data_IF_398629231178
#
_entry.id   IF_398629231178
#
_cell.length_a   1.000
_cell.length_b   1.000
_cell.length_c   1.000
_cell.angle_alpha   90.00
_cell.angle_beta   90.00
_cell.angle_gamma   90.00
#
_symmetry.space_group_name_H-M   'P 1'
#
loop_
_entity.id
_entity.type
_entity.pdbx_description
1 polymer ?
#
# COMPACT_ATOMS: atom_id res chain seq x y z
N UNK A 1 -14.81 -1.43 -3.69
CA UNK A 1 -15.74 -0.04 -3.55
C UNK A 1 -15.79 1.11 -4.79
N UNK A 2 -16.59 1.54 -5.34
CA UNK A 2 -16.81 2.05 -6.44
C UNK A 2 -17.50 3.71 -6.30
N UNK A 3 -16.94 4.66 -6.20
CA UNK A 3 -17.52 5.93 -6.56
C UNK A 3 -17.95 6.44 -8.21
N UNK A 4 -18.92 7.25 -8.45
CA UNK A 4 -19.16 7.84 -9.95
C UNK A 4 -19.49 8.97 -9.14
N UNK A 5 -19.08 9.77 -10.21
CA UNK A 5 -19.02 11.21 -10.09
C UNK A 5 -19.54 11.68 -11.78
N UNK A 6 -20.20 12.80 -11.91
CA UNK A 6 -21.09 13.17 -13.11
C UNK A 6 -22.28 13.07 -13.35
N UNK A 7 -23.00 13.17 -14.91
CA UNK A 7 -24.55 12.97 -15.28
C UNK A 7 -25.05 12.08 -14.42
N UNK A 8 -24.87 10.66 -13.90
CA UNK A 8 -24.92 9.73 -13.35
C UNK A 8 -24.55 9.37 -11.89
N UNK A 9 -24.62 10.46 -10.97
CA UNK A 9 -23.84 9.36 -9.67
C UNK A 9 -24.22 8.69 -9.43
N UNK A 10 -23.51 7.70 -8.28
CA UNK A 10 -23.79 6.67 -7.52
C UNK A 10 -22.65 6.14 -7.04
N UNK A 11 -22.64 5.27 -5.57
CA UNK A 11 -21.49 4.09 -5.29
C UNK A 11 -22.26 3.02 -5.09
N UNK A 12 -21.12 2.10 -4.99
CA UNK A 12 -21.30 0.77 -4.59
C UNK A 12 -19.95 0.43 -3.81
N UNK A 13 -20.75 0.13 -2.41
CA UNK A 13 -20.28 0.15 -1.35
C UNK A 13 -20.88 -1.78 -1.07
N UNK A 14 -19.36 -2.31 -1.13
CA UNK A 14 -19.56 -4.01 -1.42
C UNK A 14 -18.25 -4.47 -0.63
N UNK A 15 -18.46 -5.31 0.42
CA UNK A 15 -17.64 -6.02 1.72
C UNK A 15 -17.39 -7.57 1.67
N UNK A 16 -16.74 -8.16 1.26
CA UNK A 16 -16.79 -9.47 1.17
C UNK A 16 -15.72 -10.42 2.18
N UNK A 17 -16.30 -11.03 3.09
CA UNK A 17 -15.49 -11.60 4.58
C UNK A 17 -15.42 -12.89 3.63
N UNK A 18 -13.93 -13.43 3.89
CA UNK A 18 -13.12 -14.88 3.17
C UNK A 18 -12.72 -15.40 4.68
N UNK A 19 -13.12 -16.88 5.19
CA UNK A 19 -12.68 -17.63 6.00
C UNK A 19 -11.55 -18.81 5.58
N UNK A 20 -10.32 -18.36 6.12
CA UNK A 20 -9.35 -19.30 5.77
C UNK A 20 -9.61 -20.66 6.92
N UNK A 21 -9.33 -21.96 6.87
CA UNK A 21 -9.68 -22.95 7.48
C UNK A 21 -8.50 -23.98 6.84
N UNK A 22 -8.10 -24.11 5.23
CA UNK A 22 -7.37 -25.23 4.62
C UNK A 22 -6.10 -24.79 5.21
N UNK A 23 -4.98 -25.76 5.97
CA UNK A 23 -3.61 -25.91 5.81
C UNK A 23 -3.06 -25.12 4.39
N UNK A 24 -3.50 -25.10 3.47
CA UNK A 24 -2.85 -24.53 2.17
C UNK A 24 -3.57 -23.38 1.86
N UNK A 25 -4.07 -23.03 2.66
CA UNK A 25 -4.56 -21.24 2.71
C UNK A 25 -4.06 -20.58 3.49
N UNK A 26 -3.42 -21.55 4.65
CA UNK A 26 -2.53 -20.67 5.96
C UNK A 26 -1.77 -20.39 5.65
N UNK A 27 -1.26 -21.15 5.15
CA UNK A 27 0.66 -21.06 4.55
C UNK A 27 1.15 -20.62 3.34
N UNK A 28 2.34 -19.90 2.79
CA UNK A 28 2.72 -20.46 1.75
C UNK A 28 3.87 -21.31 1.86
N UNK A 29 3.72 -22.03 0.78
CA UNK A 29 3.89 -23.53 0.65
C UNK A 29 4.56 -23.74 -0.47
N UNK A 30 6.41 -23.54 -0.47
CA UNK A 30 7.09 -24.16 -1.62
C UNK A 30 6.97 -24.84 -2.32
N UNK A 31 6.78 -25.06 -3.73
CA UNK A 31 6.47 -26.64 -4.71
C UNK A 31 7.53 -27.23 -4.49
N UNK A 32 8.53 -26.59 -4.53
CA UNK A 32 9.62 -27.81 -4.45
C UNK A 32 10.17 -28.48 -2.99
N UNK A 33 9.65 -27.58 -2.30
CA UNK A 33 9.99 -28.21 -0.42
C UNK A 33 8.33 -27.99 -0.09
N UNK A 34 7.84 -28.63 0.45
CA UNK A 34 6.97 -28.84 1.29
C UNK A 34 6.77 -29.10 2.56
N UNK A 35 8.15 -29.21 2.69
CA UNK A 35 8.24 -29.96 4.15
C UNK A 35 8.48 -28.48 5.54
N UNK A 36 8.54 -27.33 4.74
CA UNK A 36 9.02 -26.06 5.36
C UNK A 36 8.01 -24.67 4.65
N UNK A 37 6.75 -24.69 5.34
CA UNK A 37 5.67 -24.18 5.15
C UNK A 37 5.89 -22.66 5.62
N UNK A 38 5.72 -21.55 5.11
CA UNK A 38 5.85 -20.40 6.12
C UNK A 38 4.20 -19.83 6.17
N UNK A 39 3.84 -20.12 7.37
CA UNK A 39 2.54 -19.34 8.30
C UNK A 39 2.24 -18.43 7.72
N UNK A 40 1.07 -17.59 7.25
CA UNK A 40 0.37 -16.89 7.00
C UNK A 40 0.09 -16.20 8.25
N UNK A 41 0.96 -15.48 9.05
CA UNK A 41 0.63 -14.53 10.35
C UNK A 41 1.40 -12.69 10.27
N UNK A 42 1.57 -12.50 11.12
CA UNK A 42 1.50 -11.13 11.59
C UNK A 42 2.37 -10.33 10.37
N UNK A 43 3.46 -10.37 9.76
CA UNK A 43 3.55 -9.36 8.91
C UNK A 43 3.06 -9.82 7.14
N UNK A 44 3.60 -11.17 7.23
CA UNK A 44 2.77 -11.88 5.81
C UNK A 44 1.32 -11.54 5.51
N UNK A 45 0.46 -11.99 6.73
CA UNK A 45 -0.59 -11.48 6.83
C UNK A 45 -1.29 -10.16 6.16
N UNK A 46 -0.08 -8.98 6.41
CA UNK A 46 -0.74 -8.09 5.78
C UNK A 46 -0.64 -7.92 4.11
N UNK A 47 0.78 -8.47 4.11
CA UNK A 47 0.88 -8.21 2.63
C UNK A 47 -0.01 -9.24 1.91
N UNK A 48 -0.53 -10.51 1.99
CA UNK A 48 -1.64 -11.02 1.41
C UNK A 48 -2.94 -10.62 1.47
N UNK A 49 -3.17 -9.59 2.54
CA UNK A 49 -4.13 -8.63 2.91
C UNK A 49 -4.14 -7.94 1.95
N UNK A 50 -3.19 -7.28 1.41
CA UNK A 50 -2.64 -5.95 0.36
C UNK A 50 -3.28 -6.46 -0.99
N UNK A 51 -2.53 -7.42 -1.25
CA UNK A 51 -2.47 -8.13 -2.52
C UNK A 51 -3.87 -8.54 -2.75
N UNK A 52 -4.89 -9.04 -2.19
CA UNK A 52 -5.91 -9.30 -1.75
C UNK A 52 -6.55 -8.17 -2.48
N UNK A 53 -6.80 -6.84 -1.72
CA UNK A 53 -7.27 -5.58 -2.21
C UNK A 53 -6.84 -5.39 -3.56
N UNK A 54 -5.98 -5.53 -3.83
CA UNK A 54 -5.65 -5.18 -5.09
C UNK A 54 -6.02 -6.03 -6.17
N UNK A 55 -5.76 -7.21 -5.84
CA UNK A 55 -6.84 -8.27 -6.86
C UNK A 55 -8.35 -7.65 -6.98
N UNK A 56 -9.34 -7.36 -5.70
CA UNK A 56 -10.31 -7.23 -6.12
C UNK A 56 -10.62 -5.43 -6.58
N UNK A 57 -9.72 -4.90 -6.57
CA UNK A 57 -9.67 -3.28 -7.11
C UNK A 57 -9.28 -3.70 -8.51
N UNK A 58 -8.43 -4.87 -9.49
CA UNK A 58 -8.86 -4.92 -10.41
C UNK A 58 -9.74 -5.79 -11.27
N UNK A 59 -10.38 -6.52 -10.34
CA UNK A 59 -11.78 -6.69 -10.57
C UNK A 59 -13.10 -5.81 -10.83
N UNK A 60 -12.95 -5.19 -9.61
CA UNK A 60 -13.56 -3.76 -10.10
C UNK A 60 -13.71 -3.11 -10.54
N UNK A 61 -12.27 -2.84 -11.40
CA UNK A 61 -11.83 -1.95 -12.37
C UNK A 61 -12.33 -2.71 -13.79
N UNK A 62 -12.43 -4.00 -14.13
CA UNK A 62 -12.61 -4.88 -15.15
C UNK A 62 -14.23 -4.84 -15.28
N UNK A 63 -14.60 -4.20 -14.34
CA UNK A 63 -16.59 -4.20 -14.26
C UNK A 63 -17.07 -2.64 -14.59
N UNK A 64 -15.78 -1.83 -14.45
CA UNK A 64 -16.23 -0.58 -15.11
C UNK A 64 -16.89 -0.56 -16.58
N UNK A 65 -17.53 0.47 -16.89
CA UNK A 65 -18.13 1.09 -18.30
C UNK A 65 -16.76 1.23 -19.02
N UNK A 66 -16.23 0.93 -20.08
CA UNK A 66 -14.92 1.26 -20.77
C UNK A 66 -14.84 2.49 -21.43
N UNK A 67 -16.04 3.49 -21.27
CA UNK A 67 -16.22 5.02 -21.57
C UNK A 67 -15.68 5.86 -20.71
N UNK A 68 -15.89 5.28 -19.05
CA UNK A 68 -15.83 6.19 -17.75
C UNK A 68 -13.68 6.36 -17.55
N UNK A 69 -13.42 7.68 -17.36
CA UNK A 69 -12.57 7.62 -16.84
C UNK A 69 -12.45 7.45 -15.60
N UNK A 70 -11.25 6.45 -14.80
CA UNK A 70 -11.02 6.08 -13.73
C UNK A 70 -10.03 6.29 -12.57
N UNK A 71 -9.50 5.95 -11.90
CA UNK A 71 -8.83 6.03 -10.83
C UNK A 71 -9.19 4.95 -10.08
N UNK A 72 -8.28 4.02 -10.21
CA UNK A 72 -7.88 3.15 -9.26
C UNK A 72 -7.09 3.08 -8.02
N UNK A 73 -7.69 3.21 -6.69
CA UNK A 73 -7.12 3.96 -5.51
C UNK A 73 -6.55 2.35 -4.53
N UNK A 74 -5.19 2.37 -4.13
CA UNK A 74 -5.13 1.66 -3.28
C UNK A 74 -4.46 2.71 -1.96
N UNK A 75 -4.82 2.23 -0.49
CA UNK A 75 -4.87 2.94 0.95
C UNK A 75 -3.52 2.76 1.05
N UNK A 76 -2.49 3.56 1.22
CA UNK A 76 -0.87 3.09 1.23
C UNK A 76 -0.33 3.18 0.08
N UNK A 77 1.43 2.42 0.20
CA UNK A 77 2.16 2.31 -0.57
C UNK A 77 1.74 0.94 -1.55
N UNK A 78 2.26 1.32 -2.79
CA UNK A 78 2.62 0.43 -3.98
C UNK A 78 3.41 -0.46 -4.28
N UNK A 79 4.56 -0.21 -3.08
CA UNK A 79 5.93 -0.79 -2.79
C UNK A 79 5.96 -1.91 -1.32
N UNK A 80 5.78 -3.26 -1.87
CA UNK A 80 5.65 -4.23 -0.76
C UNK A 80 6.86 -4.31 0.23
N UNK A 81 7.40 -3.02 1.11
CA UNK A 81 8.84 -2.65 1.64
C UNK A 81 8.85 -4.01 2.53
N UNK A 82 7.89 -4.80 3.18
CA UNK A 82 8.25 -6.16 3.54
C UNK A 82 9.05 -7.11 3.01
N UNK A 83 9.66 -7.07 1.98
CA UNK A 83 10.03 -7.79 1.20
C UNK A 83 11.63 -7.10 0.86
N UNK A 84 11.84 -6.00 1.42
CA UNK A 84 13.22 -5.79 1.63
C UNK A 84 14.24 -6.40 2.61
N UNK A 85 15.57 -6.38 2.18
CA UNK A 85 16.31 -7.40 2.66
C UNK A 85 15.80 -8.88 2.59
N UNK A 86 16.18 -9.92 3.52
CA UNK A 86 16.52 -11.10 3.62
C UNK A 86 14.96 -11.31 4.58
N UNK A 87 13.95 -10.85 4.96
CA UNK A 87 12.75 -11.41 6.01
C UNK A 87 11.99 -12.43 5.44
N UNK A 88 12.00 -12.71 4.16
CA UNK A 88 11.30 -13.66 3.77
C UNK A 88 12.34 -14.96 2.83
N UNK A 89 12.34 -15.76 2.38
CA UNK A 89 12.47 -17.13 1.18
C UNK A 89 11.96 -16.74 0.17
N UNK A 90 13.03 -16.48 -1.00
CA UNK A 90 12.77 -16.20 -2.40
C UNK A 90 11.23 -16.85 -3.08
N UNK A 91 11.28 -18.17 -2.46
CA UNK A 91 9.73 -18.55 -3.14
C UNK A 91 8.91 -18.20 -2.61
N UNK A 92 8.56 -17.43 -1.46
CA UNK A 92 6.98 -16.53 -0.81
C UNK A 92 7.44 -14.96 -1.84
N UNK A 93 8.81 -14.30 -1.90
CA UNK A 93 8.94 -13.41 -2.86
C UNK A 93 8.13 -14.01 -4.20
N UNK A 94 8.69 -15.04 -4.84
CA UNK A 94 7.92 -15.03 -6.14
C UNK A 94 6.53 -15.04 -5.57
N UNK A 95 6.04 -16.09 -5.10
CA UNK A 95 4.86 -16.58 -5.13
C UNK A 95 4.08 -15.20 -5.28
N UNK A 96 4.18 -14.36 -3.80
CA UNK A 96 3.10 -13.24 -3.08
C UNK A 96 3.39 -12.03 -4.26
N UNK A 97 4.93 -11.49 -4.66
CA UNK A 97 5.41 -10.16 -5.29
C UNK A 97 4.73 -10.41 -7.08
N UNK A 98 5.95 -11.34 -7.15
CA UNK A 98 5.65 -11.55 -8.67
C UNK A 98 4.52 -12.48 -9.34
N UNK A 99 4.08 -13.88 -8.97
CA UNK A 99 2.77 -14.35 -9.50
C UNK A 99 1.29 -13.67 -8.89
N UNK A 100 1.37 -12.57 -8.40
CA UNK A 100 -0.01 -12.73 -7.21
C UNK A 100 -0.27 -10.67 -7.70
N UNK A 101 0.88 -10.21 -6.99
CA UNK A 101 0.69 -8.58 -6.74
C UNK A 101 0.70 -8.02 -7.93
N UNK A 102 2.49 -7.74 -8.86
CA UNK A 102 2.48 -7.89 -10.51
C UNK A 102 1.79 -8.59 -11.04
N UNK A 103 0.97 -9.49 -10.61
CA UNK A 103 0.05 -9.79 -11.93
C UNK A 103 -1.20 -9.48 -12.08
N UNK A 104 -1.39 -8.17 -10.34
CA UNK A 104 -2.71 -7.71 -10.81
C UNK A 104 -2.61 -6.51 -10.82
N UNK A 105 -1.35 -5.55 -11.27
CA UNK A 105 -1.05 -4.22 -11.53
C UNK A 105 -1.20 -4.71 -13.11
N UNK A 106 -0.43 -5.94 -13.77
CA UNK A 106 -0.50 -6.36 -14.77
C UNK A 106 -2.07 -6.25 -15.94
N UNK A 107 -2.81 -6.83 -15.23
CA UNK A 107 -3.95 -6.88 -15.61
C UNK A 107 -4.79 -5.30 -15.87
N UNK A 108 -4.08 -4.47 -14.19
CA UNK A 108 -5.13 -3.10 -14.40
C UNK A 108 -3.74 -2.23 -15.41
N UNK A 109 -3.01 -2.57 -15.65
CA UNK A 109 -2.00 -2.26 -17.03
C UNK A 109 -2.73 -2.10 -18.48
N UNK A 110 -2.98 -3.79 -18.70
CA UNK A 110 -3.94 -3.78 -19.73
C UNK A 110 -5.21 -3.13 -19.86
N UNK A 111 -5.69 -2.91 -18.80
CA UNK A 111 -6.77 -2.40 -19.47
C UNK A 111 -6.93 -0.58 -19.14
N UNK A 112 -5.95 -0.31 -18.86
CA UNK A 112 -5.54 1.54 -18.90
C UNK A 112 -4.79 1.68 -20.46
N UNK A 113 -4.02 0.71 -21.28
CA UNK A 113 -4.43 0.98 -22.43
C UNK A 113 -5.18 1.08 -23.54
N UNK A 114 -6.75 0.14 -22.83
CA UNK A 114 -7.99 0.58 -23.77
C UNK A 114 -8.74 1.67 -23.45
N UNK A 115 -8.75 2.12 -21.89
CA UNK A 115 -9.43 3.26 -21.68
C UNK A 115 -8.72 3.49 -20.43
N UNK A 116 -9.04 5.26 -20.13
CA UNK A 116 -8.95 6.65 -19.43
C UNK A 116 -8.36 5.85 -17.48
N UNK A 117 -7.66 4.35 -17.34
CA UNK A 117 -7.68 4.03 -15.99
C UNK A 117 -6.39 4.40 -15.36
N UNK A 118 -6.63 4.94 -14.07
CA UNK A 118 -5.08 5.21 -13.98
C UNK A 118 -5.09 4.31 -12.71
N UNK A 119 -3.71 4.16 -12.10
CA UNK A 119 -3.69 3.34 -11.09
C UNK A 119 -2.85 4.03 -9.68
N UNK A 120 -3.19 4.32 -8.43
CA UNK A 120 -2.14 4.75 -7.72
C UNK A 120 -2.17 4.55 -6.41
N UNK A 121 -1.45 4.81 -5.48
CA UNK A 121 -1.04 4.40 -3.69
C UNK A 121 -1.02 5.67 -3.65
N UNK A 122 -2.19 6.00 -2.48
CA UNK A 122 -1.80 7.18 -1.82
C UNK A 122 -1.51 7.13 0.18
N UNK A 123 -0.55 8.21 0.72
CA UNK A 123 0.03 7.86 1.72
C UNK A 123 -0.06 9.16 1.86
N UNK A 124 -1.06 9.39 2.96
CA UNK A 124 -1.39 10.39 4.07
C UNK A 124 -0.30 10.67 4.67
N UNK A 125 0.29 12.17 4.92
CA UNK A 125 1.06 12.80 6.16
C UNK A 125 2.82 11.53 5.90
N UNK A 126 3.09 11.83 5.16
CA UNK A 126 4.36 10.87 4.07
C UNK A 126 5.29 11.45 5.22
N UNK A 127 5.91 10.20 5.68
CA UNK A 127 7.79 10.14 6.65
C UNK A 127 8.95 10.08 5.66
N UNK A 128 8.54 10.38 3.91
CA UNK A 128 9.59 9.87 3.10
C UNK A 128 10.88 10.62 3.27
N UNK A 129 12.02 10.97 3.10
CA UNK A 129 13.30 11.79 2.76
C UNK A 129 14.03 11.28 1.75
N UNK A 130 13.70 10.80 0.52
CA UNK A 130 13.97 10.57 -0.68
C UNK A 130 14.31 11.90 -1.69
N UNK A 131 13.44 12.97 -1.47
CA UNK A 131 13.82 14.01 -2.37
C UNK A 131 14.85 15.00 -1.37
N UNK A 132 14.55 14.88 0.22
CA UNK A 132 15.72 15.61 0.84
C UNK A 132 17.07 15.01 0.92
N UNK A 133 16.99 13.52 0.44
CA UNK A 133 18.12 12.85 0.64
C UNK A 133 19.14 12.57 -0.44
N UNK A 134 18.27 13.35 -2.25
CA UNK A 134 18.85 13.57 -3.04
C UNK A 134 19.52 15.13 -2.86
N UNK A 135 19.21 16.48 -2.32
CA UNK A 135 19.65 17.29 -1.87
C UNK A 135 21.36 17.13 -0.95
N UNK A 136 21.33 16.20 -0.28
CA UNK A 136 22.62 15.69 -0.02
C UNK A 136 23.99 15.69 -0.59
N UNK A 137 23.62 15.28 -2.01
CA UNK A 137 24.39 15.13 -3.18
C UNK A 137 24.68 16.66 -3.27
N UNK A 138 24.00 17.83 -3.27
CA UNK A 138 24.53 19.25 -3.22
C UNK A 138 25.35 19.50 -2.72
N UNK A 139 24.99 19.03 -1.49
CA UNK A 139 26.21 19.73 0.08
C UNK A 139 27.26 18.90 -0.28
N UNK A 140 27.90 17.77 -0.73
CA UNK A 140 28.27 16.76 -0.24
C UNK A 140 29.84 17.68 -0.98
N UNK A 141 30.90 17.19 -0.30
CA UNK A 141 31.84 18.16 -0.59
C UNK A 141 32.59 17.18 -1.23
N UNK A 142 32.68 16.10 -2.20
CA UNK A 142 33.40 14.98 -2.91
C UNK A 142 32.89 14.83 -3.74
N UNK A 143 33.18 14.94 -4.88
CA UNK A 143 32.23 14.35 -6.72
C UNK A 143 33.66 13.62 -7.37
N UNK A 144 32.95 12.29 -7.48
CA UNK A 144 31.75 11.87 -7.10
C UNK A 144 31.49 11.61 -5.51
N UNK A 145 29.99 11.94 -4.87
CA UNK A 145 29.82 11.21 -3.98
C UNK A 145 29.96 9.93 -3.55
N UNK A 146 30.73 9.34 -2.55
CA UNK A 146 31.10 8.06 -2.39
C UNK A 146 31.54 8.15 -0.84
N UNK A 147 30.31 7.90 -0.05
CA UNK A 147 30.16 8.20 1.56
C UNK A 147 30.98 6.67 2.21
N UNK A 148 31.28 5.48 1.60
CA UNK A 148 32.16 4.40 2.10
C UNK A 148 33.78 4.74 1.83
N UNK A 149 34.17 5.54 0.66
CA UNK A 149 35.14 5.99 0.90
C UNK A 149 35.31 7.45 1.82
N UNK A 150 34.71 8.02 1.96
CA UNK A 150 34.69 9.03 2.91
C UNK A 150 34.22 9.50 3.84
N UNK A 151 33.01 8.71 4.41
CA UNK A 151 32.12 9.00 5.58
C UNK A 151 32.29 8.06 6.48
N UNK A 152 32.94 6.81 5.91
CA UNK A 152 32.48 5.76 7.22
C UNK A 152 33.15 5.20 8.69
N UNK A 153 34.06 6.82 8.40
CA UNK A 153 34.20 7.08 10.24
C UNK A 153 33.94 8.16 10.96
N UNK A 154 32.69 8.95 9.79
CA UNK A 154 32.12 9.91 10.66
C UNK A 154 30.66 9.38 11.05
N UNK A 155 30.64 10.56 12.41
CA UNK A 155 29.00 10.05 13.12
C UNK A 155 28.25 10.51 12.02
N UNK A 156 27.13 9.72 12.26
CA UNK A 156 25.60 10.57 11.70
C UNK A 156 25.34 12.11 12.24
N UNK A 157 24.76 13.34 11.75
CA UNK A 157 24.72 14.22 11.89
C UNK A 157 26.26 15.06 11.86
N UNK A 158 27.44 14.56 12.10
CA UNK A 158 28.57 15.21 11.60
C UNK A 158 29.15 15.08 9.85
N UNK A 159 28.25 15.00 9.07
CA UNK A 159 28.89 14.64 7.86
C UNK A 159 28.34 16.21 7.55
N UNK A 160 29.34 16.70 6.20
CA UNK A 160 28.80 18.46 5.92
C UNK A 160 27.37 18.01 5.04
N UNK A 161 26.96 16.79 4.56
CA UNK A 161 25.71 16.99 4.02
C UNK A 161 24.56 16.63 5.38
N UNK A 162 24.84 16.19 6.28
CA UNK A 162 23.81 16.09 7.30
C UNK A 162 23.07 17.89 8.16
N UNK A 163 23.77 18.81 6.99
CA UNK A 163 22.86 19.75 7.25
C UNK A 163 21.34 19.80 7.36
N UNK A 164 20.86 19.22 6.13
CA UNK A 164 19.52 18.37 5.65
C UNK A 164 18.72 17.20 6.91
N UNK A 165 19.44 16.89 7.79
CA UNK A 165 19.12 16.31 8.66
C UNK A 165 17.83 16.53 9.57
N UNK A 166 16.73 15.56 9.49
CA UNK A 166 15.16 15.83 10.33
C UNK A 166 14.05 16.79 9.14
N UNK A 167 14.85 17.07 7.87
CA UNK A 167 13.84 17.14 7.12
C UNK A 167 13.13 16.26 6.58
N UNK A 168 11.50 16.44 6.47
CA UNK A 168 10.85 15.21 5.46
C UNK A 168 10.92 15.96 3.88
N UNK A 169 10.63 15.08 3.15
CA UNK A 169 9.98 15.52 1.87
C UNK A 169 8.95 16.78 1.72
N UNK A 170 7.98 16.36 2.52
CA UNK A 170 6.56 17.21 3.11
C UNK A 170 7.02 18.52 3.51
N UNK A 171 8.10 18.77 4.16
CA UNK A 171 8.29 20.09 5.24
C UNK A 171 8.99 21.26 4.03
N UNK A 172 9.85 20.37 3.22
CA UNK A 172 10.03 21.34 2.11
C UNK A 172 9.49 21.37 1.33
N UNK A 173 8.34 20.77 0.57
CA UNK A 173 7.41 20.56 -0.33
C UNK A 173 6.58 21.57 0.24
N UNK A 174 5.79 21.72 1.51
CA UNK A 174 4.64 22.45 1.52
C UNK A 174 5.59 24.34 1.70
N UNK A 175 6.66 24.60 1.55
CA UNK A 175 7.26 25.90 1.27
C UNK A 175 6.92 25.91 -0.19
N UNK A 176 6.68 25.17 -1.34
CA UNK A 176 7.14 25.03 -2.68
C UNK A 176 5.61 25.09 -3.49
N UNK A 177 5.00 24.05 -2.96
CA UNK A 177 3.21 24.19 -3.70
C UNK A 177 2.61 24.62 -3.09
N UNK A 178 1.59 25.06 -3.83
CA UNK A 178 0.16 25.90 -3.22
C UNK A 178 -0.89 24.76 -3.04
N UNK A 179 -1.53 24.69 -2.27
CA UNK A 179 -3.01 24.06 -2.24
C UNK A 179 -3.14 23.50 -3.81
N UNK A 180 -3.21 22.34 -4.07
CA UNK A 180 -3.59 21.79 -4.98
C UNK A 180 -2.61 21.24 -6.09
N UNK A 181 -1.92 22.34 -6.11
CA UNK A 181 -0.32 22.00 -7.05
C UNK A 181 0.29 20.37 -6.68
N UNK A 182 0.67 19.65 -7.63
CA UNK A 182 1.81 18.84 -7.79
C UNK A 182 3.36 19.00 -7.62
N UNK A 183 4.55 18.22 -6.96
CA UNK A 183 5.18 18.51 -7.37
C UNK A 183 5.53 17.52 -8.55
N UNK A 184 7.23 17.98 -9.71
CA UNK A 184 7.64 16.95 -10.08
C UNK A 184 7.56 15.49 -9.45
N UNK A 185 7.25 14.54 -11.00
CA UNK A 185 7.52 12.86 -10.12
C UNK A 185 8.77 12.79 -10.37
N UNK A 186 9.09 11.32 -9.19
CA UNK A 186 10.12 11.07 -8.78
C UNK A 186 10.06 9.43 -9.01
N UNK A 187 11.45 8.98 -9.29
CA UNK A 187 11.50 7.23 -9.12
C UNK A 187 12.05 6.71 -7.63
N UNK A 188 11.29 5.85 -7.12
CA UNK A 188 11.32 5.08 -6.21
C UNK A 188 12.88 4.44 -6.10
N UNK A 189 13.69 4.57 -5.29
CA UNK A 189 15.24 4.14 -4.86
C UNK A 189 15.05 2.57 -4.12
N UNK A 190 13.84 1.95 -3.97
CA UNK A 190 13.32 1.29 -2.91
C UNK A 190 14.37 -0.12 -3.70
N UNK A 191 15.14 -0.65 -3.47
CA UNK A 191 16.04 -1.71 -3.80
C UNK A 191 14.82 -3.27 -4.29
N UNK A 192 13.57 -3.05 -3.48
CA UNK A 192 12.41 -4.42 -3.84
C UNK A 192 11.86 -3.79 -5.37
N UNK A 193 11.91 -2.57 -5.74
CA UNK A 193 11.02 -2.04 -6.75
C UNK A 193 12.32 -2.36 -7.83
N UNK A 194 13.45 -1.85 -7.60
CA UNK A 194 14.44 -2.28 -8.86
C UNK A 194 14.57 -3.90 -9.04
N UNK A 195 14.65 -4.35 -8.08
CA UNK A 195 15.17 -6.15 -8.05
C UNK A 195 13.96 -6.89 -8.45
N UNK A 196 12.69 -6.20 -8.34
CA UNK A 196 11.60 -7.94 -8.59
C UNK A 196 10.23 -6.48 -9.37
N UNK A 197 10.17 -5.30 -9.42
CA UNK A 197 9.34 -4.77 -10.29
C UNK A 197 9.18 -4.49 -11.51
N UNK A 198 10.42 -4.76 -12.23
CA UNK A 198 10.39 -4.63 -13.91
C UNK A 198 9.81 -3.51 -14.73
N UNK A 199 8.55 -3.79 -15.65
CA UNK A 199 7.79 -2.99 -16.04
C UNK A 199 6.82 -2.12 -15.42
N UNK A 200 6.58 -2.44 -13.77
CA UNK A 200 5.79 -2.09 -12.91
C UNK A 200 6.34 -1.23 -11.78
N UNK A 201 7.60 -0.73 -12.07
CA UNK A 201 8.44 0.64 -11.50
C UNK A 201 7.67 1.75 -10.73
N UNK A 202 7.53 1.90 -9.59
CA UNK A 202 6.68 2.75 -9.23
C UNK A 202 7.51 3.98 -9.47
N UNK A 203 6.67 4.87 -9.47
CA UNK A 203 6.89 6.52 -9.43
C UNK A 203 6.50 7.21 -8.39
N UNK A 204 6.64 8.60 -7.78
CA UNK A 204 5.70 8.95 -7.33
C UNK A 204 5.74 10.49 -7.14
N UNK A 205 4.73 11.29 -6.58
CA UNK A 205 4.73 12.95 -6.79
C UNK A 205 4.24 13.10 -5.36
N UNK A 206 4.45 14.28 -4.68
CA UNK A 206 3.68 15.10 -3.89
C UNK A 206 2.49 16.08 -4.27
N UNK A 207 1.36 16.07 -3.48
CA UNK A 207 0.54 17.15 -3.56
C UNK A 207 0.29 17.50 -2.42
N UNK A 208 0.37 19.19 -2.65
CA UNK A 208 -0.42 19.99 -1.23
C UNK A 208 -1.75 19.86 -1.06
N UNK A 209 -2.91 19.52 -0.38
CA UNK A 209 -3.92 19.12 -0.06
C UNK A 209 -4.88 20.20 0.76
N UNK A 210 -3.84 21.35 1.08
CA UNK A 210 -4.45 22.59 1.93
C UNK A 210 -3.94 22.15 3.69
N UNK A 211 -4.30 21.39 4.23
CA UNK A 211 -4.14 20.59 5.59
C UNK A 211 -2.55 19.85 5.55
N UNK A 212 -2.56 19.17 4.46
CA UNK A 212 -1.30 18.48 4.55
C UNK A 212 -0.81 18.27 3.00
N UNK A 213 0.65 17.37 3.16
CA UNK A 213 1.35 17.08 1.89
C UNK A 213 0.51 15.68 1.63
N UNK A 214 -0.19 15.13 0.74
CA UNK A 214 0.45 13.77 0.32
C UNK A 214 1.02 13.38 -0.82
N UNK A 215 1.61 12.16 -0.48
CA UNK A 215 2.12 10.84 -1.38
C UNK A 215 1.34 10.46 -1.92
N UNK A 216 1.72 10.35 -3.59
CA UNK A 216 0.52 9.78 -4.54
C UNK A 216 1.86 8.86 -5.68
N UNK A 217 1.25 7.50 -4.98
CA UNK A 217 2.28 6.74 -5.57
C UNK A 217 2.24 5.58 -6.88
N UNK A 218 2.10 6.45 -8.13
CA UNK A 218 2.13 5.84 -9.35
C UNK A 218 2.80 5.08 -10.45
N UNK A 219 2.84 4.09 -10.95
CA UNK A 219 3.41 2.82 -11.66
C UNK A 219 4.02 3.55 -12.94
N UNK A 220 5.22 3.44 -13.57
CA UNK A 220 5.75 4.07 -14.47
C UNK A 220 4.88 4.37 -15.51
N UNK A 221 3.72 3.32 -16.28
CA UNK A 221 3.24 3.62 -17.57
C UNK A 221 2.15 4.35 -17.00
N UNK A 222 1.25 4.69 -15.66
CA UNK A 222 0.58 5.98 -15.70
C UNK A 222 1.53 7.58 -15.51
N UNK A 223 2.60 7.62 -14.61
CA UNK A 223 3.52 8.58 -15.11
C UNK A 223 4.20 8.95 -16.44
N UNK A 224 4.26 7.87 -16.85
CA UNK A 224 4.69 8.21 -18.83
C UNK A 224 3.50 8.65 -19.83
N UNK A 225 2.41 8.83 -18.92
CA UNK A 225 0.92 9.08 -19.56
C UNK A 225 0.70 10.18 -19.08
N UNK A 226 0.69 11.71 -20.01
CA UNK A 226 0.08 12.45 -19.11
C UNK A 226 -1.39 12.80 -19.21
N UNK A 227 -2.23 11.91 -19.58
CA UNK A 227 -3.45 11.83 -19.72
C UNK A 227 -3.59 11.32 -18.19
N UNK A 228 -3.03 10.10 -17.93
CA UNK A 228 -3.70 9.34 -16.79
C UNK A 228 -3.09 10.30 -15.52
N UNK A 229 -1.23 10.58 -15.33
CA UNK A 229 -0.93 11.40 -14.70
C UNK A 229 -1.81 12.86 -14.06
N UNK A 230 -2.17 13.43 -15.20
CA UNK A 230 -3.40 14.79 -14.63
C UNK A 230 -4.80 13.97 -14.17
N UNK A 231 -5.34 12.65 -14.90
CA UNK A 231 -6.61 12.57 -14.16
C UNK A 231 -5.99 11.87 -12.88
N UNK A 232 -5.16 11.18 -12.68
CA UNK A 232 -4.58 10.81 -11.05
C UNK A 232 -4.60 11.77 -10.08
N UNK A 233 -3.68 13.64 -10.50
CA UNK A 233 -4.25 14.29 -9.86
C UNK A 233 -5.23 15.14 -9.70
N UNK A 234 -6.36 15.11 -10.83
CA UNK A 234 -7.41 15.77 -10.11
C UNK A 234 -8.18 15.31 -9.56
N UNK A 235 -8.34 13.69 -9.55
CA UNK A 235 -9.24 12.99 -8.83
C UNK A 235 -8.50 13.03 -7.61
N UNK A 236 -7.42 13.02 -7.28
CA UNK A 236 -6.94 13.20 -5.58
C UNK A 236 -7.35 14.43 -5.23
N UNK A 237 -6.88 15.13 -5.85
CA UNK A 237 -7.45 16.64 -5.42
C UNK A 237 -8.85 16.98 -5.09
N UNK A 238 -9.55 16.42 -6.09
CA UNK A 238 -11.45 16.51 -5.94
C UNK A 238 -11.65 15.67 -4.71
N UNK A 239 -11.26 14.47 -4.64
CA UNK A 239 -11.77 13.45 -3.18
C UNK A 239 -10.93 13.55 -1.98
N UNK A 240 -9.58 14.26 -2.02
CA UNK A 240 -9.78 15.33 -0.43
C UNK A 240 -9.98 16.12 -0.35
N UNK A 241 -10.95 16.79 -0.99
CA UNK A 241 -11.04 18.14 -0.88
C UNK A 241 -12.55 17.96 -0.61
N UNK A 242 -13.45 16.64 -1.13
CA UNK A 242 -14.79 16.06 -0.57
C UNK A 242 -14.34 15.33 1.10
N UNK A 243 -13.40 15.18 1.25
CA UNK A 243 -12.59 14.22 2.48
C UNK A 243 -12.39 14.76 3.80
N UNK A 244 -12.39 16.48 3.59
CA UNK A 244 -11.50 16.94 4.20
C UNK A 244 -9.87 16.89 4.31
N UNK A 245 -9.52 16.86 3.25
CA UNK A 245 -7.47 16.28 3.31
C UNK A 245 -7.39 15.05 2.89
N UNK A 246 -8.35 14.26 3.16
CA UNK A 246 -7.79 12.29 2.70
C UNK A 246 -8.94 12.17 1.27
N UNK A 247 -8.57 11.41 0.68
CA UNK A 247 -9.84 11.22 -0.06
C UNK A 247 -10.57 10.27 0.32
N UNK A 248 -12.07 10.41 0.05
CA UNK A 248 -13.18 9.58 0.76
C UNK A 248 -13.46 8.44 0.37
N UNK A 249 -13.00 7.81 -1.21
CA UNK A 249 -13.04 6.52 -1.32
C UNK A 249 -11.96 5.73 -0.97
N UNK A 250 -10.79 6.19 0.00
CA UNK A 250 -10.10 5.31 0.90
C UNK A 250 -10.98 5.73 2.27
N UNK A 251 -11.41 6.77 2.80
CA UNK A 251 -11.81 6.43 3.96
C UNK A 251 -12.88 5.64 3.93
N UNK A 252 -14.29 5.93 3.17
CA UNK A 252 -15.16 4.71 2.99
C UNK A 252 -14.96 3.33 2.98
N UNK A 253 -13.62 2.84 2.25
CA UNK A 253 -12.94 1.83 2.03
C UNK A 253 -12.71 0.78 3.02
N UNK A 254 -11.84 2.17 3.97
CA UNK A 254 -11.41 1.59 5.16
C UNK A 254 -12.80 1.50 6.71
N UNK A 255 -13.79 2.01 6.31
CA UNK A 255 -14.52 2.00 7.06
C UNK A 255 -15.46 0.57 7.17
N UNK A 256 -15.60 0.28 5.84
CA UNK A 256 -16.27 -0.68 5.23
C UNK A 256 -15.54 -2.71 5.57
N UNK A 257 -13.92 -2.03 5.36
CA UNK A 257 -12.76 -3.30 5.75
C UNK A 257 -12.24 -3.71 6.90
N UNK A 258 -12.83 -2.78 8.30
CA UNK A 258 -12.96 -2.80 9.60
C UNK A 258 -13.10 -4.06 10.36
N UNK A 259 -12.60 -4.88 10.60
CA UNK A 259 -13.33 -6.30 11.48
C UNK A 259 -13.00 -6.03 12.97
N UNK A 260 -14.40 -5.24 13.49
CA UNK A 260 -14.12 -4.51 14.77
C UNK A 260 -14.00 -5.39 15.98
N UNK A 261 -13.70 -4.93 17.17
CA UNK A 261 -13.59 -5.84 18.47
C UNK A 261 -14.55 -6.74 18.79
N UNK A 262 -16.12 -6.41 18.51
CA UNK A 262 -17.15 -7.26 18.55
C UNK A 262 -17.58 -8.18 17.38
N UNK A 263 -16.71 -8.14 16.34
CA UNK A 263 -16.73 -9.11 15.27
C UNK A 263 -16.02 -10.32 15.24
N UNK A 264 -14.63 -10.34 15.78
CA UNK A 264 -14.18 -10.75 16.96
C UNK A 264 -14.65 -12.05 17.67
N UNK A 265 -15.35 -11.35 18.13
CA UNK A 265 -16.15 -12.54 19.65
C UNK A 265 -17.36 -12.83 18.97
N UNK A 266 -18.06 -12.25 17.99
CA UNK A 266 -18.99 -13.19 17.50
C UNK A 266 -18.53 -14.26 16.59
N UNK A 267 -17.84 -14.17 15.80
CA UNK A 267 -16.76 -15.05 14.60
C UNK A 267 -16.45 -16.05 15.88
N UNK A 268 -15.89 -15.99 16.92
CA UNK A 268 -15.27 -16.68 18.17
C UNK A 268 -16.63 -17.58 18.56
N UNK A 269 -17.44 -16.98 19.33
CA UNK A 269 -18.79 -17.27 19.21
C UNK A 269 -19.07 -18.01 18.49
N UNK A 270 -18.78 -18.09 17.15
CA UNK A 270 -19.96 -18.78 16.00
C UNK A 270 -18.89 -20.36 15.92
N UNK A 271 -17.77 -20.16 16.10
CA UNK A 271 -16.78 -21.31 15.76
C UNK A 271 -16.83 -22.46 17.06
N UNK A 272 -16.69 -21.52 18.55
CA UNK A 272 -16.84 -22.32 19.74
C UNK A 272 -18.46 -23.03 19.95
N UNK A 273 -19.91 -22.34 19.18
CA UNK A 273 -21.09 -23.52 18.82
C UNK A 273 -20.74 -24.36 17.53
N UNK A 274 -20.03 -24.07 17.08
CA UNK A 274 -20.16 -25.24 15.70
C UNK A 274 -18.92 -26.12 16.19
N UNK A 275 -18.45 -26.22 16.82
CA UNK A 275 -17.51 -27.34 17.57
C UNK A 275 -18.07 -28.24 18.70
N UNK A 276 -18.80 -26.92 19.52
CA UNK A 276 -19.90 -28.06 20.48
C UNK A 276 -20.96 -28.79 19.98
N UNK A 277 -21.85 -28.14 18.94
CA UNK A 277 -22.58 -29.27 18.40
C UNK A 277 -22.12 -30.24 17.58
N UNK A 278 -20.53 -30.80 17.40
CA UNK A 278 -19.65 -31.54 16.82
C UNK A 278 -19.02 -32.45 18.47
N UNK A 279 -19.55 -32.11 19.11
CA UNK A 279 -19.35 -32.75 20.48
C UNK A 279 -17.52 -32.62 20.78
N UNK A 280 -17.11 -31.34 20.10
CA UNK A 280 -15.21 -31.06 20.11
C UNK A 280 -15.34 -30.31 21.07
N UNK A 281 -14.21 -30.39 21.85
CA UNK A 281 -14.13 -29.88 23.04
C UNK A 281 -13.45 -28.27 22.39
N UNK A 282 -13.75 -26.78 22.57
CA UNK A 282 -13.38 -25.72 22.04
C UNK A 282 -12.37 -25.54 23.65
N UNK A 283 -11.18 -25.72 23.55
CA UNK A 283 -10.32 -25.39 24.39
C UNK A 283 -9.98 -23.58 24.39
N UNK A 284 -10.90 -22.80 24.89
CA UNK A 284 -9.83 -21.50 25.35
C UNK A 284 -9.06 -20.95 25.87
N UNK A 285 -8.01 -20.02 25.60
CA UNK A 285 -6.56 -20.27 27.05
C UNK A 285 -7.28 -19.48 28.32
N UNK A 286 -6.90 -20.01 29.35
CA UNK A 286 -7.00 -19.45 30.64
C UNK A 286 -6.80 -18.32 30.89
N UNK A 287 -5.80 -16.95 29.65
CA UNK A 287 -5.72 -15.86 29.83
C UNK A 287 -6.62 -15.30 29.43
N UNK A 288 -7.59 -15.79 28.26
CA UNK A 288 -8.67 -15.23 28.08
C UNK A 288 -10.11 -15.40 29.16
N UNK A 289 -9.88 -16.72 29.13
CA UNK A 289 -10.71 -17.41 30.28
C UNK A 289 -10.69 -16.41 31.64
N UNK A 290 -9.50 -15.92 32.31
CA UNK A 290 -9.57 -14.98 33.28
C UNK A 290 -9.76 -13.26 32.67
N UNK A 291 -9.75 -13.38 31.53
CA UNK A 291 -10.38 -11.64 31.01
C UNK A 291 -12.31 -11.57 31.24
N UNK A 292 -12.34 -12.85 30.77
CA UNK A 292 -14.04 -12.95 30.91
C UNK A 292 -14.44 -13.03 32.32
N UNK A 293 -13.77 -14.07 33.33
CA UNK A 293 -14.05 -13.98 34.58
C UNK A 293 -13.36 -12.76 35.34
N UNK A 294 -14.00 -11.84 35.08
CA UNK A 294 -13.45 -10.47 35.77
C UNK A 294 -14.01 -10.73 37.36
N UNK A 295 -12.79 -10.60 38.43
CA UNK A 295 -12.67 -11.31 39.70
C UNK A 295 -13.85 -10.47 40.27
N UNK A 296 -14.96 -11.65 40.83
CA UNK A 296 -15.89 -11.50 42.06
C UNK A 296 -14.90 -10.86 43.08
#
# INVERSE_FOLDING_TARGET
MELRYGAAPGARLESYPRLYSDPEEMAVVDPQDRLRPQLIEGQLLGIVRGIQELQALADFAESLPEDMPALALVDGTLILLSFLGQTFPDYVKRQLLQDEFLAALTRLRILSEKRPLAVAGYISLPGSTEVVNALRVSLCPYDPPDCDAHCRVIQPGERPCDEVDGLRDRDVLLRHLQEGERSGVFSSQSSVVRDWYGEHEVRFFYVNLGDEIGRVEVPAWVAQNDGLLSLTHSLIVDQSRRGHGYPVALSEAHEQAVVSGRDRQEFARLVEESLERRQLTASTSEKDLSKRLKWL
#
